data_IF_904766162193
#
_entry.id   IF_904766162193
#
_cell.length_a   1.000
_cell.length_b   1.000
_cell.length_c   1.000
_cell.angle_alpha   90.00
_cell.angle_beta   90.00
_cell.angle_gamma   90.00
#
_symmetry.space_group_name_H-M   'P 1'
#
loop_
_entity.id
_entity.type
_entity.pdbx_description
1 polymer ?
#
# COMPACT_ATOMS: atom_id res chain seq x y z
N UNK A 1 -11.94 -46.93 20.13
CA UNK A 1 -11.72 -45.42 19.35
C UNK A 1 -10.51 -44.84 20.32
N UNK A 2 -9.38 -45.17 20.09
CA UNK A 2 -8.43 -44.18 20.74
C UNK A 2 -8.08 -42.79 20.61
N UNK A 3 -8.57 -41.95 21.92
CA UNK A 3 -8.76 -40.39 21.65
C UNK A 3 -7.45 -39.82 21.64
N UNK A 4 -7.10 -38.80 20.62
CA UNK A 4 -5.82 -38.23 20.33
C UNK A 4 -5.69 -36.99 21.33
N UNK A 5 -4.33 -37.33 21.87
CA UNK A 5 -3.24 -36.70 23.00
C UNK A 5 -2.80 -35.66 21.73
N UNK A 6 -3.89 -34.20 22.72
CA UNK A 6 -3.29 -33.11 21.90
C UNK A 6 -1.70 -32.32 23.03
N UNK A 7 -1.68 -32.74 24.07
CA UNK A 7 -0.92 -32.02 24.74
C UNK A 7 0.56 -32.73 23.98
N UNK A 8 0.47 -33.31 22.94
CA UNK A 8 2.46 -33.22 22.38
C UNK A 8 2.30 -32.16 21.22
N UNK A 9 1.06 -31.58 20.75
CA UNK A 9 0.95 -30.65 19.66
C UNK A 9 1.27 -29.02 20.13
N UNK A 10 1.69 -28.34 19.31
CA UNK A 10 2.35 -27.34 19.32
C UNK A 10 1.22 -26.61 19.08
N UNK A 11 0.83 -25.13 19.21
CA UNK A 11 -0.57 -24.52 19.13
C UNK A 11 -0.28 -23.99 17.51
N UNK A 12 0.29 -24.21 16.61
CA UNK A 12 0.23 -24.17 15.27
C UNK A 12 -0.59 -25.05 14.94
N UNK A 13 -0.33 -26.43 14.90
CA UNK A 13 -0.67 -27.99 14.63
C UNK A 13 -2.22 -28.08 15.73
N UNK A 14 -2.29 -27.37 16.69
CA UNK A 14 -3.82 -27.39 17.16
C UNK A 14 -4.20 -26.44 16.34
N UNK A 15 -3.89 -25.61 15.93
CA UNK A 15 -5.12 -24.39 14.90
C UNK A 15 -5.21 -25.12 13.69
N UNK A 16 -4.22 -25.62 13.06
CA UNK A 16 -4.82 -26.73 12.25
C UNK A 16 -5.21 -27.54 11.92
N UNK A 17 -5.27 -28.52 13.15
CA UNK A 17 -6.38 -30.01 13.41
C UNK A 17 -7.70 -28.79 13.71
N UNK A 18 -7.54 -28.02 14.17
CA UNK A 18 -9.21 -27.31 14.39
C UNK A 18 -9.86 -26.44 13.05
N UNK A 19 -8.90 -26.42 11.93
CA UNK A 19 -9.04 -25.99 10.93
C UNK A 19 -10.28 -27.01 9.93
N UNK A 20 -9.07 -28.44 10.18
CA UNK A 20 -9.54 -29.82 9.37
C UNK A 20 -10.14 -31.11 9.54
N UNK A 21 -10.53 -30.76 11.21
CA UNK A 21 -11.30 -31.46 11.81
C UNK A 21 -13.01 -31.97 11.65
N UNK A 22 -12.79 -32.98 10.75
CA UNK A 22 -14.17 -33.60 11.13
C UNK A 22 -15.31 -33.30 12.28
N UNK A 23 -16.04 -32.57 12.57
CA UNK A 23 -16.52 -32.59 14.16
C UNK A 23 -17.49 -33.76 14.51
N UNK A 24 -17.92 -33.95 13.09
CA UNK A 24 -19.25 -34.94 12.78
C UNK A 24 -18.44 -36.51 12.77
N UNK A 25 -17.31 -36.75 12.11
CA UNK A 25 -16.70 -37.85 11.81
C UNK A 25 -16.26 -38.27 13.56
N UNK A 26 -15.60 -37.21 14.23
CA UNK A 26 -14.55 -37.48 15.15
C UNK A 26 -15.25 -36.15 16.22
N UNK A 27 -16.06 -36.17 17.07
CA UNK A 27 -16.66 -35.87 17.94
C UNK A 27 -15.99 -35.81 19.47
N UNK A 28 -15.69 -36.67 19.13
CA UNK A 28 -14.66 -37.04 21.03
C UNK A 28 -13.37 -36.47 20.85
N UNK A 29 -12.51 -36.35 19.64
CA UNK A 29 -11.18 -36.05 19.17
C UNK A 29 -11.53 -33.91 19.20
N UNK A 30 -12.94 -33.83 18.47
CA UNK A 30 -12.75 -32.31 18.73
C UNK A 30 -13.19 -31.86 19.75
N UNK A 31 -13.57 -32.32 21.10
CA UNK A 31 -14.07 -31.95 22.78
C UNK A 31 -12.42 -32.12 23.46
N UNK A 32 -11.63 -33.06 22.91
CA UNK A 32 -10.16 -33.13 23.62
C UNK A 32 -9.80 -32.20 23.12
N UNK A 33 -9.41 -31.68 21.69
CA UNK A 33 -9.05 -30.70 21.41
C UNK A 33 -9.19 -29.20 21.78
N UNK A 34 -10.74 -29.32 22.38
CA UNK A 34 -11.54 -27.84 22.87
C UNK A 34 -10.43 -27.75 24.14
N UNK A 35 -10.64 -29.15 24.74
CA UNK A 35 -10.34 -29.11 26.10
C UNK A 35 -8.57 -28.63 26.31
N UNK A 36 -8.21 -28.91 25.56
CA UNK A 36 -6.55 -28.92 24.79
C UNK A 36 -6.18 -26.98 24.86
N UNK A 37 -7.30 -26.52 24.35
CA UNK A 37 -7.33 -24.95 23.58
C UNK A 37 -7.75 -24.02 24.88
N UNK A 38 -8.51 -24.51 25.51
CA UNK A 38 -8.90 -23.68 26.64
C UNK A 38 -7.59 -24.17 28.14
N UNK A 39 -7.22 -25.13 28.11
CA UNK A 39 -5.99 -25.71 28.76
C UNK A 39 -5.09 -24.48 28.63
N UNK A 40 -4.58 -24.40 27.58
CA UNK A 40 -3.47 -23.66 26.88
C UNK A 40 -3.92 -22.12 26.54
N UNK A 41 -4.98 -21.73 27.40
CA UNK A 41 -6.01 -19.98 26.80
C UNK A 41 -4.60 -18.86 27.31
N UNK A 42 -4.06 -18.71 27.33
CA UNK A 42 -3.00 -17.74 27.82
C UNK A 42 -2.04 -18.08 26.77
N UNK A 43 -1.40 -19.11 26.31
CA UNK A 43 -0.75 -19.06 25.38
C UNK A 43 -1.60 -18.90 23.99
N UNK A 44 -2.41 -19.42 23.89
CA UNK A 44 -3.40 -18.96 22.46
C UNK A 44 -3.16 -17.55 22.33
N UNK A 45 -4.00 -16.65 23.33
CA UNK A 45 -4.26 -15.21 23.43
C UNK A 45 -2.63 -15.30 23.61
N UNK A 46 -2.29 -15.10 24.01
CA UNK A 46 -0.30 -14.36 23.60
C UNK A 46 0.20 -14.78 22.19
N UNK A 47 -0.33 -16.23 21.69
CA UNK A 47 -0.08 -16.11 20.18
C UNK A 47 -0.45 -15.61 18.94
N UNK A 48 -1.82 -14.96 19.39
CA UNK A 48 -2.68 -14.70 19.06
C UNK A 48 -2.40 -13.08 18.38
N UNK A 49 -1.87 -12.38 20.23
CA UNK A 49 -1.53 -10.83 19.81
C UNK A 49 0.04 -10.80 19.49
N UNK A 50 0.81 -11.41 19.51
CA UNK A 50 1.63 -11.88 18.90
C UNK A 50 2.05 -11.53 17.33
N UNK A 51 0.96 -12.75 16.63
CA UNK A 51 0.78 -12.68 15.26
C UNK A 51 0.25 -11.74 14.51
N UNK A 52 -0.73 -11.18 15.80
CA UNK A 52 -1.14 -9.64 15.39
C UNK A 52 -0.47 -8.40 15.33
N UNK A 53 0.25 -8.09 16.03
CA UNK A 53 1.90 -7.38 16.45
C UNK A 53 2.35 -7.23 15.02
N UNK A 54 2.94 -8.76 14.43
CA UNK A 54 4.15 -8.76 13.59
C UNK A 54 3.31 -8.70 12.56
N UNK A 55 1.89 -8.34 12.32
CA UNK A 55 1.17 -8.26 11.11
C UNK A 55 0.98 -6.89 11.07
N UNK A 56 0.71 -5.89 12.48
CA UNK A 56 0.59 -4.81 12.29
C UNK A 56 2.09 -4.16 11.84
N UNK A 57 2.96 -4.71 12.72
CA UNK A 57 4.14 -4.14 12.01
C UNK A 57 4.90 -4.82 10.67
N UNK A 58 4.47 -5.02 9.93
CA UNK A 58 4.71 -5.95 8.27
C UNK A 58 3.84 -4.71 7.60
N UNK A 59 3.01 -4.25 8.25
CA UNK A 59 1.97 -3.31 7.55
C UNK A 59 2.36 -1.74 7.60
N UNK A 60 3.23 -1.76 8.72
CA UNK A 60 3.29 -0.10 8.94
C UNK A 60 4.64 0.33 8.28
N UNK A 61 5.26 -1.09 8.18
CA UNK A 61 6.76 -0.75 7.03
C UNK A 61 6.47 -0.77 5.80
N UNK A 62 5.31 -1.49 5.31
CA UNK A 62 4.83 -1.29 3.75
C UNK A 62 4.90 0.26 3.65
N UNK A 63 3.87 0.38 4.37
CA UNK A 63 3.26 1.88 4.37
C UNK A 63 4.50 2.86 4.44
N UNK A 64 5.60 2.73 5.44
CA UNK A 64 6.28 3.36 5.01
C UNK A 64 7.58 3.58 4.23
N UNK A 65 7.67 2.11 3.65
CA UNK A 65 8.26 2.40 2.07
C UNK A 65 7.35 2.97 1.27
N UNK A 66 6.53 2.80 1.24
CA UNK A 66 5.60 4.10 0.20
C UNK A 66 5.58 5.60 0.24
N UNK A 67 5.33 6.01 1.63
CA UNK A 67 5.54 7.31 2.27
C UNK A 67 7.36 7.59 1.40
N UNK A 68 8.27 6.99 2.01
CA UNK A 68 9.38 7.27 1.33
C UNK A 68 9.51 7.02 0.29
N UNK A 69 9.02 6.31 -0.51
CA UNK A 69 9.16 6.46 -2.27
C UNK A 69 8.51 7.93 -3.01
N UNK A 70 7.49 8.29 -2.46
CA UNK A 70 6.39 9.37 -2.92
C UNK A 70 7.45 10.39 -2.03
N UNK A 71 8.20 10.82 -1.13
CA UNK A 71 8.91 12.12 -0.78
C UNK A 71 10.33 11.65 -2.18
N UNK A 72 10.81 10.50 -2.42
CA UNK A 72 11.91 10.67 -3.10
C UNK A 72 11.27 10.62 -4.69
N UNK A 73 9.81 10.23 -5.18
CA UNK A 73 9.20 10.94 -5.88
C UNK A 73 9.13 12.56 -6.39
N UNK A 74 8.52 13.51 -5.32
CA UNK A 74 8.41 14.69 -4.40
C UNK A 74 9.68 15.22 -5.00
N UNK A 75 11.02 14.76 -4.72
CA UNK A 75 12.13 15.41 -4.60
C UNK A 75 12.75 14.76 -6.43
N UNK A 76 12.40 13.95 -6.94
CA UNK A 76 12.85 13.42 -8.55
C UNK A 76 12.13 14.87 -9.30
N UNK A 77 10.48 15.04 -9.23
CA UNK A 77 10.16 16.06 -9.72
C UNK A 77 10.29 17.81 -9.08
N UNK A 78 10.94 17.98 -8.59
CA UNK A 78 11.62 18.97 -7.89
C UNK A 78 12.94 19.25 -8.68
N UNK A 79 13.68 17.75 -8.89
CA UNK A 79 14.86 18.71 -9.78
C UNK A 79 14.49 18.44 -11.50
N UNK A 80 13.09 17.50 -11.37
CA UNK A 80 13.15 18.01 -12.75
C UNK A 80 12.21 19.76 -13.30
N UNK A 81 11.66 19.80 -12.12
CA UNK A 81 11.03 21.41 -12.23
C UNK A 81 12.39 22.54 -12.33
N UNK A 82 13.71 21.77 -11.69
CA UNK A 82 15.12 22.85 -11.55
C UNK A 82 15.36 22.80 -12.71
N UNK A 83 15.64 21.72 -13.43
CA UNK A 83 16.27 21.62 -14.75
C UNK A 83 15.11 22.23 -15.88
N UNK A 84 13.81 22.22 -15.86
CA UNK A 84 12.71 22.53 -16.87
C UNK A 84 12.62 24.09 -16.50
N UNK A 85 12.91 25.01 -15.56
CA UNK A 85 13.49 25.98 -15.24
C UNK A 85 14.47 26.78 -15.70
N UNK A 86 15.44 26.51 -15.66
CA UNK A 86 16.86 26.57 -16.35
C UNK A 86 17.00 26.16 -17.86
N UNK A 87 16.53 25.70 -18.49
CA UNK A 87 16.04 24.93 -19.96
C UNK A 87 15.09 26.00 -20.75
N UNK A 88 15.05 25.33 -21.56
CA UNK A 88 14.16 26.14 -23.17
C UNK A 88 12.62 25.58 -22.49
N UNK A 89 12.13 25.04 -21.97
CA UNK A 89 10.94 24.32 -21.66
C UNK A 89 9.89 25.18 -21.11
N UNK A 90 8.63 24.82 -21.64
CA UNK A 90 7.60 25.95 -21.29
C UNK A 90 6.93 25.94 -19.96
N UNK A 91 7.14 27.12 -19.15
CA UNK A 91 6.63 27.70 -17.71
C UNK A 91 5.21 26.86 -17.21
N UNK A 92 4.43 26.41 -18.42
CA UNK A 92 3.55 25.29 -17.90
C UNK A 92 4.38 23.02 -17.70
N UNK A 93 5.20 23.35 -18.23
CA UNK A 93 5.92 22.22 -17.31
C UNK A 93 6.58 22.09 -15.96
N UNK A 94 7.10 23.91 -15.53
CA UNK A 94 7.54 24.06 -14.36
C UNK A 94 6.26 24.56 -13.41
N UNK A 95 5.25 24.49 -13.97
CA UNK A 95 4.00 24.88 -12.88
C UNK A 95 3.52 22.87 -12.48
N UNK A 96 3.37 21.99 -13.66
CA UNK A 96 2.87 21.03 -13.55
C UNK A 96 3.61 20.23 -12.48
N UNK A 97 5.19 20.50 -13.07
CA UNK A 97 5.86 19.06 -11.61
C UNK A 97 6.30 20.00 -10.66
N UNK A 98 5.86 21.55 -10.35
CA UNK A 98 5.88 22.03 -9.29
C UNK A 98 4.87 21.16 -8.15
N UNK A 99 3.80 20.79 -9.01
CA UNK A 99 2.12 21.12 -8.60
C UNK A 99 2.50 19.17 -7.83
N UNK A 100 2.83 18.27 -8.78
CA UNK A 100 3.23 17.25 -8.95
C UNK A 100 4.25 16.62 -7.50
N UNK A 101 5.42 17.84 -7.94
CA UNK A 101 6.38 17.75 -6.05
C UNK A 101 5.16 17.75 -5.49
N UNK A 102 4.81 18.88 -5.17
CA UNK A 102 4.04 19.29 -3.73
C UNK A 102 3.23 18.12 -3.65
N UNK A 103 2.37 17.56 -4.16
CA UNK A 103 1.39 16.60 -3.87
C UNK A 103 2.07 15.37 -3.98
N UNK A 104 2.95 14.82 -4.22
CA UNK A 104 4.12 13.22 -3.70
C UNK A 104 4.23 13.86 -1.98
N UNK A 105 5.04 14.85 -2.56
CA UNK A 105 5.17 15.30 -0.84
C UNK A 105 4.42 15.31 0.22
N UNK A 106 3.41 15.46 -0.08
CA UNK A 106 2.20 16.18 1.31
C UNK A 106 1.72 14.36 0.76
N UNK A 107 1.50 13.68 0.21
CA UNK A 107 0.77 12.45 0.21
C UNK A 107 1.90 11.37 0.80
N UNK A 108 3.47 11.94 0.68
CA UNK A 108 4.08 10.67 0.99
C UNK A 108 4.65 11.01 2.50
N UNK A 109 5.01 12.18 3.08
CA UNK A 109 4.42 12.83 4.23
C UNK A 109 3.53 12.78 5.64
N UNK A 110 2.35 12.85 4.70
CA UNK A 110 1.25 12.39 5.42
C UNK A 110 0.56 11.10 5.74
N UNK A 111 1.09 10.54 4.68
CA UNK A 111 1.11 9.20 4.71
C UNK A 111 2.09 8.30 6.28
N UNK A 112 3.28 9.03 6.37
CA UNK A 112 4.47 8.51 6.91
C UNK A 112 4.22 8.75 8.54
N UNK A 113 3.03 10.03 8.30
CA UNK A 113 2.41 10.31 9.78
C UNK A 113 1.06 9.27 10.42
N UNK A 114 0.94 8.70 9.59
CA UNK A 114 -0.37 7.56 9.18
C UNK A 114 -1.45 8.23 9.51
N UNK A 115 -1.40 9.03 8.69
CA UNK A 115 -2.88 10.46 8.34
C UNK A 115 -4.06 9.76 7.50
N UNK A 116 -5.00 9.85 7.77
CA UNK A 116 -6.36 9.27 7.32
C UNK A 116 -6.03 10.13 6.03
N UNK A 117 -6.15 11.66 6.06
CA UNK A 117 -6.03 11.79 4.49
C UNK A 117 -4.36 11.78 3.83
N UNK A 118 -2.94 11.01 4.34
CA UNK A 118 -2.31 10.76 3.65
C UNK A 118 -2.58 9.35 3.20
N UNK A 119 -3.69 8.46 3.57
CA UNK A 119 -3.63 7.75 2.69
C UNK A 119 -4.95 7.79 1.08
N UNK A 120 -5.71 9.11 1.58
CA UNK A 120 -6.28 9.40 0.71
C UNK A 120 -5.58 9.79 -0.78
N UNK A 121 -4.75 10.92 -0.35
CA UNK A 121 -4.00 11.09 -0.92
C UNK A 121 -3.21 10.58 -1.91
N UNK A 122 -2.39 9.10 -0.82
CA UNK A 122 -2.06 8.10 -1.68
C UNK A 122 -2.74 7.55 -2.39
N UNK A 123 -4.03 7.16 -2.29
CA UNK A 123 -5.10 6.21 -3.25
C UNK A 123 -5.05 7.02 -4.52
N UNK A 124 -5.49 8.18 -4.51
CA UNK A 124 -5.62 9.18 -5.76
C UNK A 124 -4.28 9.35 -6.43
N UNK A 125 -2.96 8.93 -5.75
CA UNK A 125 -1.84 9.36 -6.21
C UNK A 125 -1.62 8.09 -6.74
N UNK A 126 -1.91 6.93 -6.39
CA UNK A 126 -1.76 5.60 -7.18
C UNK A 126 -2.71 5.77 -8.57
N UNK A 127 -3.95 5.92 -8.46
CA UNK A 127 -5.20 5.95 -9.16
C UNK A 127 -4.52 6.64 -10.71
N UNK A 128 -3.97 8.39 -10.51
CA UNK A 128 -3.29 8.41 -11.75
C UNK A 128 -2.28 7.69 -12.37
N UNK A 129 -1.44 7.12 -11.70
CA UNK A 129 -0.21 6.33 -12.44
C UNK A 129 -0.17 4.91 -13.02
N UNK A 130 -2.27 4.59 -12.47
CA UNK A 130 -2.30 3.38 -13.34
C UNK A 130 -2.27 3.35 -14.84
N UNK A 131 -2.78 4.42 -15.43
CA UNK A 131 -3.01 4.44 -16.93
C UNK A 131 -2.04 5.34 -17.51
N UNK A 132 -1.58 4.93 -18.67
CA UNK A 132 -0.95 5.59 -19.74
C UNK A 132 -1.96 5.72 -20.88
N UNK A 133 -2.23 6.46 -21.83
CA UNK A 133 -2.97 6.53 -23.30
C UNK A 133 -2.56 7.47 -23.96
N UNK A 134 -2.42 7.29 -25.51
CA UNK A 134 -2.32 7.89 -26.16
C UNK A 134 -3.02 7.96 -27.25
N UNK A 135 -3.65 8.45 -28.10
CA UNK A 135 -4.57 8.18 -28.93
C UNK A 135 -4.48 8.87 -30.16
N UNK A 136 -3.22 9.36 -30.56
CA UNK A 136 -2.61 10.49 -31.38
C UNK A 136 -3.04 11.93 -31.49
N UNK A 137 -4.25 11.84 -30.45
CA UNK A 137 -4.90 13.75 -30.81
C UNK A 137 -4.83 13.88 -28.92
N UNK A 138 -4.44 12.59 -27.89
CA UNK A 138 -4.59 13.04 -26.76
C UNK A 138 -2.97 11.73 -26.43
N UNK A 139 -2.08 12.45 -25.22
CA UNK A 139 -1.72 11.66 -24.44
C UNK A 139 -1.53 12.09 -23.22
N UNK A 140 -1.37 11.01 -22.56
CA UNK A 140 -1.30 10.92 -21.17
C UNK A 140 -0.51 9.90 -20.09
N UNK A 141 0.15 10.26 -19.32
CA UNK A 141 1.58 9.40 -19.05
C UNK A 141 1.65 9.98 -17.33
N UNK A 142 1.68 9.55 -16.19
CA UNK A 142 2.12 9.48 -15.35
C UNK A 142 2.91 8.80 -14.22
N UNK A 143 3.87 9.09 -14.26
CA UNK A 143 5.11 7.94 -12.96
C UNK A 143 5.50 8.89 -12.15
N UNK A 144 5.37 7.33 -11.39
CA UNK A 144 6.21 8.08 -10.06
C UNK A 144 7.84 7.84 -9.92
N UNK A 145 8.58 7.67 -9.26
CA UNK A 145 9.62 7.35 -9.00
C UNK A 145 10.19 6.20 -9.81
N UNK A 146 9.24 5.13 -10.11
CA UNK A 146 9.39 3.82 -11.44
C UNK A 146 8.31 3.64 -11.91
N UNK A 147 8.47 2.46 -12.91
CA UNK A 147 7.04 2.46 -13.35
C UNK A 147 7.51 0.70 -13.97
N UNK A 148 6.28 0.17 -14.03
CA UNK A 148 6.58 -0.96 -14.98
C UNK A 148 4.70 -1.12 -15.69
N UNK A 149 4.95 -0.73 -16.64
CA UNK A 149 3.95 -0.32 -17.63
C UNK A 149 4.06 -1.72 -18.63
N UNK A 150 2.74 -2.70 -18.85
CA UNK A 150 2.57 -3.44 -19.57
C UNK A 150 1.68 -2.88 -20.71
N UNK A 151 1.52 -2.86 -21.87
CA UNK A 151 0.52 -2.06 -22.92
C UNK A 151 0.47 -2.54 -24.25
N UNK A 152 -0.76 -2.15 -25.30
CA UNK A 152 -1.12 -2.53 -26.38
C UNK A 152 -1.08 -0.75 -27.40
N UNK A 153 -0.33 -1.07 -27.90
CA UNK A 153 -0.67 -0.29 -29.34
C UNK A 153 -0.23 -0.52 -30.61
N UNK A 154 0.93 -0.68 -31.18
CA UNK A 154 1.18 -1.02 -32.57
C UNK A 154 1.35 -2.80 -32.24
N UNK A 155 1.13 -2.99 -31.12
CA UNK A 155 1.78 -4.49 -30.75
C UNK A 155 1.54 -4.61 -29.17
N UNK A 156 1.89 -5.47 -28.55
CA UNK A 156 2.14 -5.54 -26.72
C UNK A 156 3.73 -4.75 -26.80
N UNK A 157 3.67 -3.74 -25.69
CA UNK A 157 4.91 -3.15 -25.04
C UNK A 157 4.88 -3.28 -23.69
N UNK A 158 6.35 -3.54 -23.45
CA UNK A 158 6.31 -3.54 -21.41
C UNK A 158 7.38 -2.11 -22.04
N UNK A 159 7.18 -1.18 -20.48
CA UNK A 159 8.24 -0.42 -20.47
C UNK A 159 8.41 -0.19 -18.80
N UNK A 160 10.14 -0.53 -18.61
CA UNK A 160 10.37 -0.57 -16.81
C UNK A 160 11.16 0.68 -16.58
N UNK A 161 11.35 1.43 -15.92
CA UNK A 161 11.46 2.52 -15.69
C UNK A 161 11.71 2.73 -13.91
N UNK A 162 13.51 2.92 -13.40
CA UNK A 162 13.99 3.02 -12.09
C UNK A 162 14.38 4.59 -12.09
N UNK A 163 14.28 5.01 -10.70
CA UNK A 163 14.37 6.61 -10.36
C UNK A 163 13.76 7.74 -11.34
N UNK A 164 12.91 7.52 -12.30
CA UNK A 164 12.88 8.25 -13.81
C UNK A 164 11.45 8.76 -13.19
N UNK A 165 11.29 9.94 -12.61
CA UNK A 165 9.66 10.55 -12.24
C UNK A 165 8.92 11.05 -13.68
N UNK A 166 8.21 10.83 -14.25
CA UNK A 166 7.49 11.55 -15.59
C UNK A 166 6.17 11.78 -15.45
N UNK A 167 6.40 13.01 -16.39
CA UNK A 167 4.80 13.44 -16.36
C UNK A 167 4.93 13.68 -18.03
N UNK A 168 3.97 13.41 -18.79
CA UNK A 168 3.79 13.96 -19.81
C UNK A 168 1.69 14.23 -20.23
N UNK A 169 1.72 15.38 -20.60
CA UNK A 169 0.04 15.59 -21.22
C UNK A 169 -0.04 16.63 -22.27
N UNK A 170 -0.18 15.93 -23.80
CA UNK A 170 -0.62 16.98 -25.08
C UNK A 170 -1.72 16.53 -25.42
N UNK A 171 -2.55 17.77 -25.91
CA UNK A 171 -3.75 17.74 -26.20
C UNK A 171 -3.41 18.27 -27.97
N UNK A 172 -3.99 17.69 -29.17
CA UNK A 172 -3.59 18.50 -30.21
C UNK A 172 -2.90 16.90 -31.09
N UNK A 173 -3.27 17.07 -32.53
CA UNK A 173 -2.69 16.71 -33.13
C UNK A 173 -0.92 15.99 -33.39
N UNK A 174 -1.09 15.27 -32.46
CA UNK A 174 0.27 13.80 -32.44
C UNK A 174 0.06 12.82 -33.34
N UNK A 175 1.04 13.16 -34.34
CA UNK A 175 1.65 11.79 -34.83
C UNK A 175 1.55 10.49 -34.27
N UNK A 176 1.21 10.33 -33.27
CA UNK A 176 1.41 9.32 -32.50
C UNK A 176 0.66 8.21 -32.71
N UNK A 177 0.71 6.56 -32.46
CA UNK A 177 -0.19 5.90 -32.77
C UNK A 177 -0.77 5.40 -31.33
N UNK A 178 -2.40 5.19 -31.70
CA UNK A 178 -2.68 4.60 -30.46
C UNK A 178 -2.23 3.29 -29.33
N UNK A 179 -1.91 3.76 -28.09
CA UNK A 179 -1.48 2.87 -26.89
C UNK A 179 -1.79 3.04 -25.94
N UNK A 180 -2.39 2.28 -25.48
CA UNK A 180 -2.52 2.39 -23.94
C UNK A 180 -1.89 1.22 -22.98
N UNK A 181 -1.26 1.86 -21.56
CA UNK A 181 -0.24 1.14 -20.49
C UNK A 181 -0.84 0.80 -19.50
N UNK A 182 -0.86 -0.13 -18.75
CA UNK A 182 -1.46 -0.09 -17.32
C UNK A 182 0.02 -0.53 -16.41
N UNK A 183 0.46 0.46 -15.64
CA UNK A 183 1.45 0.41 -14.50
C UNK A 183 1.32 -0.79 -13.61
N UNK A 184 2.14 -1.94 -13.59
CA UNK A 184 1.83 -2.49 -12.46
C UNK A 184 2.21 -2.51 -11.18
N UNK A 185 3.49 -1.54 -10.88
CA UNK A 185 3.44 -0.66 -9.86
C UNK A 185 2.77 -0.12 -8.94
N UNK A 186 2.16 0.83 -9.79
CA UNK A 186 0.87 1.77 -9.21
C UNK A 186 -0.57 0.43 -8.47
N UNK A 187 -0.25 -0.14 -9.31
CA UNK A 187 -1.39 -1.31 -8.63
C UNK A 187 -0.76 -2.07 -7.47
N UNK A 188 0.56 -2.61 -7.70
CA UNK A 188 1.33 -3.09 -6.15
C UNK A 188 0.54 -1.87 -5.14
N UNK A 189 0.92 -0.99 -5.22
CA UNK A 189 0.77 0.08 -4.27
C UNK A 189 -0.40 0.49 -3.66
N UNK A 190 -1.72 0.73 -4.79
CA UNK A 190 -3.12 0.23 -4.67
C UNK A 190 -3.24 -0.93 -3.79
N UNK A 191 -2.73 -2.17 -3.87
CA UNK A 191 -3.20 -3.20 -3.19
C UNK A 191 -2.75 -3.02 -1.44
N UNK A 192 -1.41 -2.80 -1.08
CA UNK A 192 -0.60 -2.03 -0.62
C UNK A 192 -1.59 -1.19 0.51
N UNK A 193 -1.89 -0.43 -0.11
CA UNK A 193 -2.75 0.84 0.64
C UNK A 193 -4.48 0.14 0.68
N UNK A 194 -4.80 -0.59 0.14
CA UNK A 194 -6.02 -1.42 -0.01
C UNK A 194 -6.40 -2.30 1.64
N UNK A 195 -5.48 -2.96 1.62
CA UNK A 195 -4.79 -3.78 2.91
C UNK A 195 -5.05 -3.38 3.63
N UNK A 196 -4.08 -2.29 4.04
CA UNK A 196 -4.19 -1.39 4.87
C UNK A 196 -5.48 -0.89 5.71
N UNK A 197 -6.37 -0.27 4.82
CA UNK A 197 -7.55 0.51 5.30
C UNK A 197 -8.39 -0.35 5.95
N UNK A 198 -8.90 -1.51 5.36
CA UNK A 198 -9.27 -2.70 5.48
C UNK A 198 -9.09 -3.50 6.90
N UNK A 199 -7.66 -3.31 7.37
CA UNK A 199 -7.21 -4.19 8.88
C UNK A 199 -7.77 -2.55 10.06
N UNK A 200 -8.48 -1.58 9.79
CA UNK A 200 -9.03 -0.62 10.69
C UNK A 200 -7.82 0.04 11.48
N UNK A 201 -6.74 0.11 10.55
CA UNK A 201 -5.47 0.70 11.16
C UNK A 201 -5.58 2.38 11.53
N UNK A 202 -6.54 3.02 10.69
CA UNK A 202 -6.80 4.17 11.01
C UNK A 202 -7.91 4.39 12.30
N UNK A 203 -8.86 3.37 12.53
CA UNK A 203 -9.56 3.52 13.57
C UNK A 203 -8.66 3.01 15.14
N UNK A 204 -7.60 2.58 15.19
CA UNK A 204 -6.96 2.22 16.21
C UNK A 204 -5.97 3.96 16.45
N UNK A 205 -5.83 4.71 15.75
CA UNK A 205 -5.07 6.20 15.70
C UNK A 205 -5.68 6.76 15.83
N UNK A 206 -6.96 7.10 15.61
CA UNK A 206 -8.08 7.97 15.85
C UNK A 206 -8.00 7.82 17.80
N UNK A 207 -8.32 6.41 17.89
CA UNK A 207 -8.16 6.31 19.43
C UNK A 207 -7.09 6.60 20.43
N UNK A 208 -5.86 6.22 20.01
CA UNK A 208 -5.04 6.88 20.26
C UNK A 208 -4.46 8.10 21.03
N UNK A 209 -5.03 8.69 19.56
CA UNK A 209 -5.12 10.47 19.97
C UNK A 209 -6.06 11.16 20.81
N UNK A 210 -6.79 10.80 21.18
CA UNK A 210 -8.32 10.93 22.22
C UNK A 210 -7.61 10.12 23.37
N UNK A 211 -6.95 9.05 23.27
CA UNK A 211 -6.63 8.33 25.16
C UNK A 211 -5.69 9.11 25.62
N UNK A 212 -4.74 10.16 24.69
CA UNK A 212 -3.30 10.72 25.83
C UNK A 212 -4.19 12.10 26.53
N UNK A 213 -3.87 11.20 27.81
CA UNK A 213 -4.63 12.63 29.31
C UNK A 213 -3.99 13.83 29.19
N UNK A 214 -4.88 14.88 28.60
CA UNK A 214 -5.00 15.94 29.27
C UNK A 214 -3.87 16.39 30.15
N UNK A 215 -2.57 16.90 29.84
CA UNK A 215 -1.59 17.41 30.57
C UNK A 215 -2.41 18.27 31.63
N UNK A 216 -2.27 17.75 32.73
CA UNK A 216 -3.03 18.53 33.95
C UNK A 216 -2.49 20.03 33.97
N UNK A 217 -3.82 20.92 34.10
CA UNK A 217 -3.46 22.16 34.63
C UNK A 217 -2.76 22.20 35.87
N UNK A 218 -1.76 22.82 35.68
CA UNK A 218 -1.18 23.32 36.87
C UNK A 218 -1.62 24.64 37.62
N UNK A 219 -2.39 25.21 38.61
CA UNK A 219 -2.58 26.25 39.40
C UNK A 219 -1.09 26.98 38.95
#
# INVERSE_FOLDING_TARGET
MSTVDYSKYTLDELFDVRANIDKEAHPENYKALLIELDNRKEEVEALTEKKQEEFIFSIENRLKILGWLQLATSLGFAIVCIYSAFGTQTIVNVMICSVLAIFNGLAGYRLLTCKRYGFELSYINQIFQIVTINTGSFFFSYSGLGSFIVGIGNGVFVKFSVLSPGFGFFVGENSGQFSVGIDLVAIFFLIVLNSCNELGLLSKTDHKINSTPGRGEVD
#
